data_IF_199629342617
#
_entry.id   IF_199629342617
#
_cell.length_a   1.000
_cell.length_b   1.000
_cell.length_c   1.000
_cell.angle_alpha   90.00
_cell.angle_beta   90.00
_cell.angle_gamma   90.00
#
_symmetry.space_group_name_H-M   'P 1'
#
loop_
_entity.id
_entity.type
_entity.pdbx_description
1 polymer ?
#
# COMPACT_ATOMS: atom_id res chain seq x y z
N UNK A 1 36.12 -46.81 -3.37
CA UNK A 1 35.62 -45.36 -2.52
C UNK A 1 35.22 -44.46 -2.95
N UNK A 2 34.26 -43.85 -3.48
CA UNK A 2 33.74 -42.32 -3.53
C UNK A 2 32.58 -42.68 -2.93
N UNK A 3 32.45 -42.27 -1.67
CA UNK A 3 30.67 -41.71 -1.46
C UNK A 3 30.74 -40.32 -1.44
N UNK A 4 29.66 -40.07 -2.51
CA UNK A 4 29.34 -38.21 -2.78
C UNK A 4 27.77 -38.30 -2.31
N UNK A 5 28.03 -37.50 -1.32
CA UNK A 5 26.82 -37.13 0.23
C UNK A 5 25.77 -36.66 -0.82
N UNK A 6 24.49 -37.24 -0.47
CA UNK A 6 23.46 -36.58 -0.85
C UNK A 6 22.69 -35.44 0.20
N UNK A 7 23.14 -34.10 -0.82
CA UNK A 7 22.88 -33.34 -0.34
C UNK A 7 21.14 -32.85 0.48
N UNK A 8 20.52 -33.22 1.38
CA UNK A 8 19.61 -33.23 1.97
C UNK A 8 18.58 -31.61 1.41
N UNK A 9 18.27 -31.31 0.47
CA UNK A 9 17.39 -30.03 0.18
C UNK A 9 17.12 -29.19 1.37
N UNK A 10 16.80 -28.74 2.56
CA UNK A 10 16.46 -27.61 3.27
C UNK A 10 15.24 -27.75 2.67
N UNK A 11 13.89 -28.18 2.92
CA UNK A 11 12.84 -27.00 2.94
C UNK A 11 12.91 -26.28 3.32
N UNK A 12 12.80 -25.23 2.38
CA UNK A 12 13.08 -23.84 2.85
C UNK A 12 11.80 -23.02 4.13
N UNK A 13 11.92 -22.72 4.90
CA UNK A 13 10.55 -22.83 5.85
C UNK A 13 9.81 -21.89 5.12
N UNK A 14 8.57 -21.92 4.77
CA UNK A 14 7.56 -20.99 4.00
C UNK A 14 7.10 -20.12 5.56
N UNK A 15 8.22 -19.04 5.37
CA UNK A 15 7.92 -17.61 6.33
C UNK A 15 6.24 -17.68 6.54
N UNK A 16 5.58 -17.68 7.20
CA UNK A 16 4.55 -17.39 7.98
C UNK A 16 4.00 -16.02 7.22
N UNK A 17 3.42 -15.50 6.60
CA UNK A 17 3.08 -14.56 6.02
C UNK A 17 2.74 -13.70 7.21
N UNK A 18 2.97 -13.03 7.94
CA UNK A 18 2.78 -12.74 9.19
C UNK A 18 1.91 -11.35 9.47
N UNK A 19 0.68 -11.48 9.89
CA UNK A 19 -0.47 -10.99 10.70
C UNK A 19 0.43 -10.08 11.72
N UNK A 20 0.90 -8.69 11.27
CA UNK A 20 1.51 -7.61 12.86
C UNK A 20 0.29 -7.49 12.77
N UNK A 21 0.44 -7.17 14.56
CA UNK A 21 -0.71 -6.39 15.28
C UNK A 21 0.29 -6.16 16.67
N UNK A 22 -0.72 -4.80 16.75
CA UNK A 22 -0.29 -3.64 17.71
C UNK A 22 0.73 -3.36 17.49
N UNK A 23 1.17 -2.69 15.93
CA UNK A 23 2.37 -2.01 15.54
C UNK A 23 2.16 -0.43 16.22
N UNK A 24 2.68 -0.32 17.16
CA UNK A 24 2.69 1.12 18.04
C UNK A 24 3.13 2.61 17.12
N UNK A 25 1.95 2.78 16.94
CA UNK A 25 2.14 4.71 16.95
C UNK A 25 2.47 5.90 17.48
N UNK A 26 2.31 6.91 17.35
CA UNK A 26 2.87 8.04 18.01
C UNK A 26 1.68 7.93 18.77
N UNK A 27 1.44 7.83 20.09
CA UNK A 27 0.36 8.11 21.27
C UNK A 27 -0.49 6.71 21.91
N UNK A 28 -0.02 5.70 21.67
CA UNK A 28 -0.50 4.63 21.78
C UNK A 28 -1.15 3.85 20.75
N UNK A 29 -1.71 4.59 19.76
CA UNK A 29 -2.78 3.69 18.70
C UNK A 29 -1.77 2.73 18.18
N UNK A 30 -2.64 1.72 18.10
CA UNK A 30 -1.69 0.63 17.20
C UNK A 30 -2.73 0.34 15.61
N UNK A 31 -1.62 -0.05 15.06
CA UNK A 31 -1.88 -0.33 13.50
C UNK A 31 -1.71 -2.10 13.35
N UNK A 32 -2.91 -2.75 13.04
CA UNK A 32 -3.07 -3.64 12.73
C UNK A 32 -2.63 -4.24 11.16
N UNK A 33 -1.71 -4.81 11.08
CA UNK A 33 -1.03 -5.13 9.15
C UNK A 33 -1.75 -6.78 8.86
N UNK A 34 -1.97 -6.98 7.95
CA UNK A 34 -1.94 -8.64 6.79
C UNK A 34 -1.26 -8.09 5.88
N UNK A 35 -0.37 -8.56 5.85
CA UNK A 35 0.64 -8.88 4.42
C UNK A 35 0.38 -10.39 3.92
N UNK A 36 -0.08 -10.51 2.85
CA UNK A 36 -0.80 -11.26 2.10
C UNK A 36 -0.33 -11.61 0.64
N UNK A 37 -0.02 -12.58 0.28
CA UNK A 37 -1.24 -13.10 -1.38
C UNK A 37 -1.90 -13.67 -1.54
N UNK A 38 -2.21 -14.77 -0.31
CA UNK A 38 -3.29 -15.16 -0.60
C UNK A 38 -4.60 -14.74 -0.51
N UNK A 39 -5.33 -15.26 -1.78
CA UNK A 39 -6.62 -14.80 -1.65
C UNK A 39 -8.09 -14.89 -0.71
N UNK A 40 -8.33 -15.85 0.08
CA UNK A 40 -8.60 -15.87 1.17
C UNK A 40 -8.51 -14.92 2.14
N UNK A 41 -7.29 -14.67 2.77
CA UNK A 41 -6.82 -13.48 3.45
C UNK A 41 -6.89 -12.28 2.69
N UNK A 42 -6.60 -11.87 1.85
CA UNK A 42 -7.58 -10.54 1.18
C UNK A 42 -8.76 -10.37 1.42
N UNK A 43 -9.10 -11.21 0.79
CA UNK A 43 -10.76 -11.10 0.80
C UNK A 43 -11.73 -10.79 2.82
N UNK A 44 -10.90 -11.56 3.17
CA UNK A 44 -11.32 -11.43 4.63
C UNK A 44 -11.17 -10.04 5.22
N UNK A 45 -9.33 -9.83 4.71
CA UNK A 45 -9.22 -8.05 5.50
C UNK A 45 -10.34 -6.82 4.46
N UNK A 46 -10.66 -7.08 3.22
CA UNK A 46 -11.67 -6.47 2.17
C UNK A 46 -12.93 -5.73 3.28
N UNK A 47 -13.34 -7.38 4.03
CA UNK A 47 -14.97 -7.42 4.47
C UNK A 47 -14.61 -6.42 6.09
N UNK A 48 -13.49 -6.40 6.63
CA UNK A 48 -13.22 -5.72 7.79
C UNK A 48 -12.76 -4.11 7.50
N UNK A 49 -12.07 -4.20 6.16
CA UNK A 49 -11.42 -2.51 5.62
C UNK A 49 -12.69 -1.69 5.24
N UNK A 50 -13.80 -2.99 4.64
CA UNK A 50 -15.50 -2.30 4.38
C UNK A 50 -16.03 -1.67 5.53
N UNK A 51 -16.30 -3.03 6.46
CA UNK A 51 -16.76 -2.89 7.75
C UNK A 51 -16.59 -1.07 8.33
N UNK A 52 -15.27 -1.47 8.78
CA UNK A 52 -14.53 0.40 9.11
C UNK A 52 -14.53 0.98 7.95
N UNK A 53 -14.44 1.17 6.91
CA UNK A 53 -14.82 2.57 5.80
C UNK A 53 -16.74 2.93 6.40
N UNK A 54 -17.28 1.92 6.73
CA UNK A 54 -18.94 1.91 6.02
C UNK A 54 -19.86 2.28 7.60
N UNK A 55 -18.67 3.67 7.84
CA UNK A 55 -19.78 4.46 9.21
C UNK A 55 -20.17 5.32 8.51
N UNK A 56 -20.91 6.19 9.54
CA UNK A 56 -21.57 7.52 9.26
C UNK A 56 -21.08 8.73 8.32
N UNK A 57 -19.99 8.34 8.26
CA UNK A 57 -19.57 9.30 6.83
C UNK A 57 -18.14 8.76 6.38
N UNK A 58 -18.36 9.28 5.42
CA UNK A 58 -17.67 8.84 4.21
C UNK A 58 -16.10 8.59 4.48
N UNK A 59 -15.44 7.90 4.52
CA UNK A 59 -14.12 7.23 4.97
C UNK A 59 -13.01 7.16 4.06
N UNK A 60 -11.98 7.75 4.28
CA UNK A 60 -10.61 7.75 3.50
C UNK A 60 -9.95 6.64 3.81
N UNK A 61 -9.80 5.57 2.07
CA UNK A 61 -9.04 4.24 2.02
C UNK A 61 -8.03 5.63 1.46
N UNK A 62 -6.53 5.04 2.15
CA UNK A 62 -4.72 5.41 1.98
C UNK A 62 -5.21 4.04 0.50
N UNK A 63 -4.74 4.43 -0.26
CA UNK A 63 -3.65 3.27 -1.46
C UNK A 63 -2.45 3.83 -1.73
N UNK A 64 -1.62 3.25 -1.79
CA UNK A 64 -0.08 3.18 -1.98
C UNK A 64 0.32 1.46 -2.77
N UNK A 65 1.04 1.83 -3.88
CA UNK A 65 1.57 0.73 -4.75
C UNK A 65 2.99 0.85 -5.29
N UNK A 66 3.55 -0.49 -4.59
CA UNK A 66 5.09 -0.66 -5.11
C UNK A 66 5.26 -1.17 -6.32
N UNK A 67 6.36 -0.79 -6.70
CA UNK A 67 6.29 -1.43 -8.44
C UNK A 67 7.28 -2.06 -8.34
N UNK A 68 8.01 -3.09 -9.41
CA UNK A 68 9.15 -3.78 -9.80
C UNK A 68 10.39 -2.61 -10.62
N UNK A 69 11.40 -2.94 -10.47
CA UNK A 69 11.80 -2.02 -11.13
C UNK A 69 12.07 -1.96 -12.71
N UNK A 70 12.38 -0.71 -12.38
CA UNK A 70 12.21 0.16 -13.98
C UNK A 70 13.14 -0.25 -15.15
N UNK A 71 14.18 -1.02 -14.21
CA UNK A 71 15.72 -1.77 -15.16
C UNK A 71 15.66 -2.65 -15.86
N UNK A 72 14.59 -3.22 -15.63
CA UNK A 72 13.68 -4.40 -16.28
C UNK A 72 12.66 -4.67 -16.13
N UNK A 73 12.02 -4.12 -17.95
CA UNK A 73 10.55 -3.93 -18.17
C UNK A 73 9.98 -5.23 -18.53
N UNK A 74 8.70 -5.57 -18.48
CA UNK A 74 7.98 -4.04 -17.98
C UNK A 74 7.75 -4.25 -16.70
N UNK A 75 7.80 -2.96 -16.24
CA UNK A 75 7.54 -2.57 -15.16
C UNK A 75 5.97 -2.87 -14.53
N UNK A 76 5.63 -3.57 -13.78
CA UNK A 76 4.45 -4.04 -12.77
C UNK A 76 3.97 -3.66 -11.39
N UNK A 77 3.36 -3.29 -11.17
CA UNK A 77 2.64 -3.33 -9.64
C UNK A 77 3.26 -4.63 -8.78
N UNK A 78 3.83 -4.82 -7.52
CA UNK A 78 4.63 -5.45 -6.91
C UNK A 78 3.65 -5.52 -5.43
N UNK A 79 3.06 -4.55 -5.12
CA UNK A 79 2.21 -4.87 -3.65
C UNK A 79 1.30 -3.82 -4.11
N UNK A 80 0.35 -3.93 -3.27
CA UNK A 80 -0.74 -2.95 -3.23
C UNK A 80 -0.83 -2.87 -1.31
N UNK A 81 -1.13 -1.71 -1.34
CA UNK A 81 -1.42 -1.08 0.52
C UNK A 81 -3.18 -0.42 0.29
N UNK A 82 -3.68 -1.19 0.89
CA UNK A 82 -4.97 -0.10 1.08
C UNK A 82 -4.56 -0.38 3.16
N UNK A 83 -5.39 1.22 3.29
CA UNK A 83 -5.42 1.18 4.67
C UNK A 83 -6.60 2.06 5.09
N UNK A 84 -7.71 1.85 6.15
CA UNK A 84 -8.57 2.52 6.59
C UNK A 84 -8.15 2.68 8.30
N UNK A 85 -8.32 3.68 8.84
CA UNK A 85 -8.29 4.20 10.46
C UNK A 85 -6.93 2.84 10.43
N UNK A 86 -6.75 2.14 11.71
CA UNK A 86 -5.97 1.35 12.31
C UNK A 86 -5.84 -0.07 11.55
N UNK A 87 -6.32 0.07 10.09
CA UNK A 87 -6.40 -1.86 9.78
C UNK A 87 -5.61 -1.41 8.21
N UNK A 88 -4.60 -1.71 7.82
CA UNK A 88 -3.93 -2.10 6.49
C UNK A 88 -3.78 -3.42 5.78
N UNK A 89 -4.16 -3.92 4.76
CA UNK A 89 -3.95 -4.85 3.98
C UNK A 89 -2.56 -4.54 2.94
N UNK A 90 -1.78 -5.85 3.21
CA UNK A 90 -0.57 -5.15 2.14
C UNK A 90 -0.49 -6.48 1.46
N UNK A 91 -0.89 -6.08 0.17
CA UNK A 91 -1.12 -6.89 -0.53
C UNK A 91 0.11 -7.18 -1.92
N UNK A 92 0.54 -8.47 -1.69
CA UNK A 92 1.97 -9.29 -2.76
C UNK A 92 0.85 -9.55 -4.00
N UNK A 93 0.45 -8.71 -4.97
CA UNK A 93 0.14 -8.89 -6.04
C UNK A 93 1.64 -9.98 -6.99
N UNK A 94 2.32 -9.47 -6.93
CA UNK A 94 3.98 -10.17 -7.69
C UNK A 94 3.69 -11.87 -7.26
N UNK A 95 3.52 -11.89 -6.23
CA UNK A 95 3.32 -13.25 -5.33
C UNK A 95 2.04 -13.95 -5.41
N UNK A 96 0.98 -13.09 -5.94
CA UNK A 96 -0.31 -13.79 -6.23
C UNK A 96 -0.77 -14.18 -7.20
N UNK A 97 -1.04 -15.68 -6.96
CA UNK A 97 -1.34 -16.73 -8.35
C UNK A 97 -2.92 -16.88 -8.85
N UNK A 98 -3.85 -15.97 -7.68
CA UNK A 98 -5.21 -15.41 -8.30
C UNK A 98 -5.09 -14.02 -7.64
N UNK A 99 -5.94 -13.18 -8.67
CA UNK A 99 -6.20 -12.44 -8.50
C UNK A 99 -8.02 -12.36 -7.59
N UNK A 100 -7.95 -11.17 -6.65
CA UNK A 100 -8.83 -11.12 -5.40
C UNK A 100 -10.08 -10.69 -6.20
N UNK A 101 -11.94 -11.38 -6.28
CA UNK A 101 -13.05 -10.60 -6.93
C UNK A 101 -13.01 -9.53 -6.10
N UNK A 102 -13.15 -9.20 -4.58
CA UNK A 102 -13.69 -8.61 -4.12
C UNK A 102 -12.58 -7.22 -4.04
N UNK A 103 -11.28 -7.82 -4.01
CA UNK A 103 -9.96 -6.34 -4.89
C UNK A 103 -10.26 -5.86 -5.62
N UNK A 104 -11.02 -6.36 -6.89
CA UNK A 104 -11.52 -5.91 -8.22
C UNK A 104 -12.64 -4.66 -7.95
N UNK A 105 -13.57 -4.95 -7.05
CA UNK A 105 -15.03 -4.29 -6.74
C UNK A 105 -14.55 -3.35 -5.76
N UNK A 106 -13.95 -3.14 -4.95
CA UNK A 106 -13.70 -2.49 -3.67
C UNK A 106 -12.90 -1.29 -4.07
N UNK A 107 -12.37 -0.99 -4.73
CA UNK A 107 -11.57 0.36 -5.47
C UNK A 107 -12.46 0.93 -6.44
N UNK A 108 -13.37 0.49 -6.86
CA UNK A 108 -14.52 0.74 -7.97
C UNK A 108 -15.44 1.50 -7.36
N UNK A 109 -16.03 1.16 -6.09
CA UNK A 109 -16.99 2.18 -4.72
C UNK A 109 -16.93 2.66 -5.02
N UNK A 110 -17.95 3.73 -5.23
CA UNK A 110 -18.43 5.21 -5.57
C UNK A 110 -19.01 6.53 -3.88
N UNK A 111 -19.77 5.51 -3.12
CA UNK A 111 -20.56 6.00 -2.30
C UNK A 111 -19.86 5.89 -0.89
N UNK A 112 -18.82 4.77 -0.41
CA UNK A 112 -18.78 4.94 0.91
C UNK A 112 -18.04 5.58 1.74
N UNK A 113 -16.99 5.56 0.38
CA UNK A 113 -15.32 5.89 0.75
C UNK A 113 -14.99 7.16 -0.34
N UNK A 114 -13.82 7.48 -0.12
CA UNK A 114 -13.03 8.34 -1.29
C UNK A 114 -11.28 7.37 -1.14
N UNK A 115 -10.85 7.47 -1.99
CA UNK A 115 -9.90 7.02 -2.04
C UNK A 115 -8.31 8.17 -2.31
N UNK A 116 -7.92 7.83 -1.39
CA UNK A 116 -6.48 8.83 -1.16
C UNK A 116 -5.44 8.51 -1.33
N UNK A 117 -4.65 9.34 -2.10
CA UNK A 117 -3.30 9.00 -2.70
C UNK A 117 -2.05 9.87 -2.87
N UNK A 118 -1.06 9.33 -2.97
CA UNK A 118 0.08 10.35 -3.56
C UNK A 118 0.70 9.82 -5.19
N UNK A 119 0.10 10.74 -5.73
CA UNK A 119 0.66 10.49 -7.48
C UNK A 119 -0.15 9.38 -7.76
N UNK A 120 -1.83 9.10 -7.58
CA UNK A 120 -2.66 8.03 -7.76
C UNK A 120 -2.73 8.13 -9.57
N UNK A 121 -2.16 8.81 -10.45
CA UNK A 121 -2.50 8.21 -11.91
C UNK A 121 -1.65 7.31 -12.24
N UNK A 122 -0.17 7.43 -11.44
CA UNK A 122 0.71 6.42 -11.79
C UNK A 122 0.32 5.21 -11.32
N UNK A 123 -0.16 5.44 -9.80
CA UNK A 123 -0.50 4.23 -9.30
C UNK A 123 -1.64 2.87 -10.39
N UNK A 124 -2.65 4.02 -10.61
CA UNK A 124 -3.81 3.42 -11.26
C UNK A 124 -3.38 3.15 -12.84
N UNK A 125 -2.71 2.97 -13.04
CA UNK A 125 -1.58 2.98 -14.57
C UNK A 125 -1.40 1.70 -14.54
N UNK A 126 -0.73 1.05 -13.16
CA UNK A 126 -0.02 0.42 -12.39
C UNK A 126 -0.73 -1.03 -12.34
N UNK A 127 -2.00 -0.57 -11.90
CA UNK A 127 -2.87 -1.32 -11.62
C UNK A 127 -3.91 -2.10 -12.37
N UNK A 128 -4.00 -0.71 -13.38
CA UNK A 128 -4.67 -1.19 -14.89
C UNK A 128 -4.04 -2.90 -15.64
N UNK A 129 -2.87 -2.35 -15.40
CA UNK A 129 -2.05 -3.92 -15.76
C UNK A 129 -2.11 -5.00 -15.31
N UNK A 130 -2.55 -4.88 -13.89
CA UNK A 130 -2.86 -6.20 -13.12
C UNK A 130 -4.68 -5.97 -12.98
N UNK A 131 -5.36 -5.67 -14.03
CA UNK A 131 -6.57 -5.80 -13.86
C UNK A 131 -7.82 -5.28 -12.66
N UNK A 132 -6.95 -4.21 -12.02
CA UNK A 132 -7.70 -3.11 -10.44
C UNK A 132 -7.69 -1.96 -11.74
N UNK A 133 -8.67 -1.38 -11.19
CA UNK A 133 -9.14 -0.16 -11.69
C UNK A 133 -9.48 0.47 -10.22
N UNK A 134 -8.93 1.72 -10.21
CA UNK A 134 -9.77 2.62 -8.73
C UNK A 134 -10.61 3.91 -10.06
N UNK A 135 -11.74 3.70 -8.96
CA UNK A 135 -12.78 4.83 -9.64
C UNK A 135 -12.24 5.79 -9.95
N UNK A 136 -12.49 6.29 -11.06
CA UNK A 136 -11.70 7.64 -12.12
C UNK A 136 -12.63 9.22 -11.43
N UNK A 137 -13.76 9.02 -10.86
CA UNK A 137 -14.81 10.22 -9.80
C UNK A 137 -14.49 10.07 -8.49
N UNK A 138 -14.12 9.01 -7.96
CA UNK A 138 -13.77 8.91 -6.27
C UNK A 138 -12.48 8.73 -5.88
N UNK A 139 -11.73 9.79 -5.75
CA UNK A 139 -10.05 9.93 -5.55
C UNK A 139 -9.97 11.39 -5.38
N UNK A 140 -9.02 11.42 -4.11
CA UNK A 140 -7.85 12.84 -3.98
C UNK A 140 -6.31 12.06 -4.35
N UNK A 141 -6.39 13.21 -4.71
CA UNK A 141 -4.50 13.15 -5.42
C UNK A 141 -4.20 14.48 -4.31
N UNK A 142 -3.58 13.73 -2.94
CA UNK A 142 -3.23 14.19 -2.00
C UNK A 142 -2.10 15.19 -2.23
N UNK A 143 -1.60 15.07 -3.34
CA UNK A 143 -0.13 15.83 -4.06
C UNK A 143 -0.35 17.34 -4.63
N UNK A 144 -1.86 17.13 -5.20
CA UNK A 144 -2.49 18.83 -5.57
C UNK A 144 -3.48 19.16 -4.70
N UNK A 145 -3.56 18.40 -3.96
CA UNK A 145 -4.62 18.65 -3.10
C UNK A 145 -3.60 20.09 -1.52
N UNK A 146 -2.90 19.16 -1.49
CA UNK A 146 -2.05 19.66 -0.20
C UNK A 146 -0.47 20.73 -0.78
N UNK A 147 -0.67 21.78 -0.96
CA UNK A 147 0.27 22.79 -0.93
C UNK A 147 1.56 23.14 0.28
N UNK A 148 2.48 22.95 0.11
CA UNK A 148 3.63 23.31 1.61
C UNK A 148 3.62 24.41 1.54
N UNK A 149 3.41 25.08 3.08
CA UNK A 149 3.39 26.66 3.09
C UNK A 149 4.35 27.44 2.96
N UNK A 150 5.60 26.47 2.85
CA UNK A 150 6.81 27.24 2.60
C UNK A 150 6.73 28.12 1.41
N UNK A 151 6.03 27.19 -0.04
CA UNK A 151 6.42 27.13 -1.38
C UNK A 151 4.90 27.29 -1.60
N UNK A 152 5.37 28.07 -3.35
CA UNK A 152 4.22 27.93 -4.00
C UNK A 152 3.90 27.25 -5.45
N UNK A 153 5.44 26.18 -4.83
CA UNK A 153 5.35 25.01 -6.45
C UNK A 153 4.54 23.96 -5.16
N UNK A 154 3.45 23.48 -6.25
CA UNK A 154 3.29 22.24 -6.63
C UNK A 154 4.13 21.12 -6.68
N UNK A 155 4.83 20.70 -6.14
CA UNK A 155 5.85 19.08 -6.05
C UNK A 155 4.86 18.61 -6.72
N UNK A 156 5.90 17.58 -7.65
CA UNK A 156 5.79 16.48 -8.43
C UNK A 156 5.63 15.11 -7.87
N UNK A 157 6.39 15.73 -6.40
CA UNK A 157 6.53 14.51 -5.54
C UNK A 157 7.26 15.14 -4.04
N UNK A 158 6.42 14.77 -3.15
CA UNK A 158 7.16 14.67 -1.65
C UNK A 158 8.54 14.78 -1.46
N UNK A 159 9.03 13.57 -2.30
CA UNK A 159 10.99 13.55 -2.06
C UNK A 159 11.13 14.67 -2.46
N UNK A 160 10.86 15.88 -3.26
CA UNK A 160 11.36 16.82 -3.71
C UNK A 160 11.78 17.83 -2.48
N UNK A 161 11.12 17.61 -1.32
CA UNK A 161 11.05 18.61 -0.17
C UNK A 161 12.62 18.33 0.43
N UNK A 162 13.57 19.05 0.28
CA UNK A 162 15.27 19.01 1.16
C UNK A 162 14.83 19.27 2.20
N UNK A 163 14.91 18.45 3.62
CA UNK A 163 14.71 19.23 5.08
C UNK A 163 15.67 20.36 5.41
N UNK A 164 14.91 21.51 5.22
CA UNK A 164 15.69 23.09 5.59
C UNK A 164 16.31 22.64 6.85
N UNK A 165 17.61 22.94 6.70
CA UNK A 165 18.81 22.34 7.83
C UNK A 165 18.68 23.53 8.86
N UNK A 166 17.78 22.91 10.47
CA UNK A 166 17.76 24.21 11.71
C UNK A 166 19.23 24.94 11.57
N UNK A 167 19.62 25.83 11.66
CA UNK A 167 20.85 26.72 11.75
C UNK A 167 20.85 26.97 13.21
N UNK A 168 20.84 26.05 14.33
CA UNK A 168 21.06 26.46 15.60
C UNK A 168 22.12 27.17 16.03
N UNK A 169 22.76 28.54 15.27
CA UNK A 169 23.53 29.47 16.35
C UNK A 169 23.78 28.99 17.80
N UNK A 170 24.46 28.49 18.58
CA UNK A 170 24.70 28.66 19.95
C UNK A 170 25.61 29.60 19.84
N UNK A 171 25.51 30.61 20.16
CA UNK A 171 26.56 31.77 20.66
C UNK A 171 27.01 31.05 22.09
N UNK A 172 28.52 31.00 22.27
CA UNK A 172 28.96 31.08 23.12
C UNK A 172 29.25 32.53 24.37
#
# INVERSE_FOLDING_TARGET
>A
MAEETSAKRHHGETSEKSRLKGVELHGKETLEIVCTSELDKADAMMNLLRMKGGGLYPSFIRVDVEYTSKDEPPQMAAVLQLCVEELCLVYHIAAATKSPKRLKQFPQEEKLYTFASFSIEDDKKMLNKFGLEINPNNFIDMQHKWKVPITNKFYNSLSMLQPVSSTHSTKA
#
